data_IF_655887253667
#
_entry.id   IF_655887253667
#
_cell.length_a   1.000
_cell.length_b   1.000
_cell.length_c   1.000
_cell.angle_alpha   90.00
_cell.angle_beta   90.00
_cell.angle_gamma   90.00
#
_symmetry.space_group_name_H-M   'P 1'
#
loop_
_entity.id
_entity.type
_entity.pdbx_description
1 polymer ?
#
# COMPACT_ATOMS: atom_id res chain seq x y z
N UNK A 1 4.79 1.66 15.27
CA UNK A 1 5.11 3.01 16.28
C UNK A 1 3.92 3.66 15.99
N UNK A 2 3.14 4.16 16.62
CA UNK A 2 2.27 5.27 16.35
C UNK A 2 2.65 6.60 16.76
N UNK A 3 3.30 7.48 15.79
CA UNK A 3 3.76 8.57 16.17
C UNK A 3 2.56 10.11 16.72
N UNK A 4 2.48 9.18 18.16
CA UNK A 4 1.20 10.65 19.18
C UNK A 4 2.16 11.79 18.80
N UNK A 5 1.22 12.79 17.56
CA UNK A 5 1.67 14.04 17.80
C UNK A 5 1.80 14.72 18.99
N UNK A 6 2.61 15.29 19.40
CA UNK A 6 3.78 15.90 20.41
C UNK A 6 2.62 17.57 20.34
N UNK A 7 1.69 17.54 21.06
CA UNK A 7 0.56 18.67 21.11
C UNK A 7 0.03 18.93 22.40
N UNK A 8 0.00 19.99 22.94
CA UNK A 8 0.22 20.70 24.27
C UNK A 8 -1.30 20.37 24.91
N UNK A 9 -1.16 19.63 26.09
CA UNK A 9 -1.98 19.63 26.97
C UNK A 9 -3.15 20.59 27.51
N UNK A 10 -3.29 21.89 26.92
CA UNK A 10 -4.28 23.04 26.66
C UNK A 10 -5.27 23.07 25.61
N UNK A 11 -5.40 21.40 24.79
CA UNK A 11 -6.47 21.58 23.72
C UNK A 11 -7.72 20.74 24.52
N UNK A 12 -8.90 21.82 24.69
CA UNK A 12 -10.20 21.69 24.91
C UNK A 12 -11.03 20.29 25.38
N UNK A 13 -10.97 20.12 26.28
CA UNK A 13 -11.25 18.61 27.01
C UNK A 13 -12.19 18.07 26.90
N UNK A 14 -13.25 18.89 25.47
CA UNK A 14 -14.16 18.36 24.74
C UNK A 14 -13.92 18.03 23.29
N UNK A 15 -13.27 17.36 22.67
CA UNK A 15 -12.78 17.40 21.64
C UNK A 15 -13.87 17.40 20.39
N UNK A 16 -13.85 18.26 19.46
CA UNK A 16 -15.04 18.43 18.23
C UNK A 16 -14.83 16.66 17.72
N UNK A 17 -16.18 15.98 17.85
CA UNK A 17 -16.59 15.03 17.53
C UNK A 17 -16.90 14.98 16.09
N UNK A 18 -17.43 16.66 15.22
CA UNK A 18 -17.59 16.64 14.04
C UNK A 18 -17.10 15.79 13.02
N UNK A 19 -15.78 15.86 13.17
CA UNK A 19 -14.67 15.26 11.76
C UNK A 19 -15.55 13.51 11.83
N UNK A 20 -15.88 12.99 13.16
CA UNK A 20 -16.40 11.62 13.30
C UNK A 20 -17.35 11.70 12.78
N UNK A 21 -18.38 11.67 11.91
CA UNK A 21 -19.36 11.29 10.79
C UNK A 21 -19.83 9.62 11.32
N UNK A 22 -20.54 9.73 11.45
CA UNK A 22 -21.86 7.90 11.49
C UNK A 22 -20.94 7.21 10.34
N UNK A 23 -20.18 5.81 10.41
CA UNK A 23 -19.75 5.12 8.73
C UNK A 23 -18.68 5.94 8.66
N UNK A 24 -18.09 6.79 8.77
CA UNK A 24 -16.93 7.40 8.34
C UNK A 24 -15.41 6.27 9.08
N UNK A 25 -14.79 5.66 7.88
CA UNK A 25 -13.73 4.91 8.97
C UNK A 25 -12.60 5.82 9.19
N UNK A 26 -12.12 5.46 10.54
CA UNK A 26 -11.48 6.25 11.56
C UNK A 26 -10.39 6.11 10.73
N UNK A 27 -9.70 5.41 10.13
CA UNK A 27 -8.11 5.35 9.47
C UNK A 27 -8.02 6.46 7.89
N UNK A 28 -9.12 7.24 7.75
CA UNK A 28 -8.68 7.79 6.17
C UNK A 28 -8.03 9.02 6.32
N UNK A 29 -8.06 9.29 7.76
CA UNK A 29 -7.42 10.42 8.08
C UNK A 29 -6.51 10.37 9.42
N UNK A 30 -5.28 11.30 9.53
CA UNK A 30 -4.80 11.55 11.01
C UNK A 30 -5.91 12.23 11.35
N UNK A 31 -6.26 13.41 11.43
CA UNK A 31 -7.07 14.19 12.34
C UNK A 31 -8.19 13.13 12.42
N UNK A 32 -9.14 12.41 12.09
CA UNK A 32 -10.17 11.41 12.33
C UNK A 32 -9.87 10.58 12.95
N UNK A 33 -8.53 9.67 13.12
CA UNK A 33 -7.64 9.10 13.76
C UNK A 33 -7.47 9.80 15.01
N UNK A 34 -6.96 10.80 15.12
CA UNK A 34 -6.42 11.94 16.39
C UNK A 34 -8.10 11.91 17.32
N UNK A 35 -9.19 12.59 16.83
CA UNK A 35 -10.35 12.96 16.68
C UNK A 35 -11.13 11.73 17.78
N UNK A 36 -10.90 10.16 17.19
CA UNK A 36 -11.15 9.09 17.71
C UNK A 36 -10.61 8.71 19.03
N UNK A 37 -9.30 8.62 18.75
CA UNK A 37 -8.59 8.76 19.57
C UNK A 37 -8.72 8.97 21.43
N UNK A 38 -8.59 10.67 21.07
CA UNK A 38 -9.15 11.43 22.24
C UNK A 38 -10.60 11.50 22.86
N UNK A 39 -11.82 11.36 21.77
CA UNK A 39 -12.85 11.61 21.78
C UNK A 39 -13.67 10.52 22.39
N UNK A 40 -13.13 9.15 21.77
CA UNK A 40 -13.65 7.91 22.08
C UNK A 40 -12.82 6.91 22.96
N UNK A 41 -11.49 6.47 22.45
CA UNK A 41 -10.29 5.54 22.53
C UNK A 41 -10.26 5.50 23.93
N UNK A 42 -9.51 7.26 24.82
CA UNK A 42 -8.56 7.20 25.92
C UNK A 42 -10.25 7.21 26.87
N UNK A 43 -11.20 8.44 26.75
CA UNK A 43 -11.88 8.19 27.51
C UNK A 43 -12.68 6.56 28.16
N UNK A 44 -13.00 5.74 26.99
CA UNK A 44 -13.30 4.31 27.55
C UNK A 44 -12.56 3.92 27.92
N UNK A 45 -10.95 3.77 27.68
CA UNK A 45 -9.90 2.64 28.24
C UNK A 45 -10.27 3.30 29.49
N UNK A 46 -9.96 4.72 30.23
CA UNK A 46 -9.73 5.30 31.35
C UNK A 46 -11.11 4.75 32.58
N UNK A 47 -12.14 4.83 31.44
CA UNK A 47 -13.50 4.41 32.15
C UNK A 47 -13.49 2.73 32.72
N UNK A 48 -12.87 2.05 31.70
CA UNK A 48 -12.55 0.71 31.76
C UNK A 48 -11.56 -0.04 32.48
N UNK A 49 -10.31 0.45 32.58
CA UNK A 49 -9.63 1.31 34.51
C UNK A 49 -10.03 1.38 35.81
N UNK A 50 -11.24 1.87 35.40
CA UNK A 50 -11.82 2.00 37.26
C UNK A 50 -12.79 1.55 37.67
N UNK A 51 -13.29 0.68 36.41
CA UNK A 51 -14.58 -0.33 36.52
C UNK A 51 -13.96 -1.73 36.39
N UNK A 52 -13.18 -2.09 35.72
CA UNK A 52 -13.23 -3.39 35.54
C UNK A 52 -12.15 -3.93 36.30
N UNK A 53 -11.86 -5.26 36.54
CA UNK A 53 -11.05 -5.81 37.42
C UNK A 53 -9.79 -6.22 36.39
N UNK A 54 -8.81 -6.14 37.04
CA UNK A 54 -7.38 -6.90 36.08
C UNK A 54 -7.59 -7.65 35.04
N UNK A 55 -8.08 -9.34 35.52
CA UNK A 55 -8.19 -10.16 34.36
C UNK A 55 -9.05 -9.70 33.33
N UNK A 56 -10.16 -9.05 33.95
CA UNK A 56 -11.21 -8.91 32.07
C UNK A 56 -10.09 -7.77 31.60
N UNK A 57 -9.09 -6.88 31.97
CA UNK A 57 -8.53 -5.69 31.26
C UNK A 57 -7.10 -6.48 30.52
N UNK A 58 -6.90 -7.52 31.25
CA UNK A 58 -5.41 -8.39 30.59
C UNK A 58 -6.07 -9.70 29.54
N UNK A 59 -7.21 -10.29 29.63
CA UNK A 59 -7.78 -10.95 28.64
C UNK A 59 -8.09 -10.07 27.66
N UNK A 60 -8.72 -8.46 27.59
CA UNK A 60 -9.28 -7.69 26.66
C UNK A 60 -7.80 -7.45 26.01
N UNK A 61 -6.74 -6.76 26.78
CA UNK A 61 -5.62 -6.49 26.23
C UNK A 61 -4.49 -7.83 25.18
N UNK A 62 -4.52 -8.64 26.25
CA UNK A 62 -4.62 -10.39 24.91
C UNK A 62 -5.48 -10.76 23.83
N UNK A 63 -6.73 -10.24 23.77
CA UNK A 63 -7.28 -10.45 22.69
C UNK A 63 -6.80 -9.39 21.57
N UNK A 64 -6.53 -8.07 21.70
CA UNK A 64 -6.74 -6.63 21.06
C UNK A 64 -4.71 -7.23 20.56
N UNK A 65 -4.22 -7.74 21.11
CA UNK A 65 -2.66 -8.10 20.84
C UNK A 65 -2.62 -9.18 19.74
N UNK A 66 -3.88 -10.62 19.67
CA UNK A 66 -3.80 -11.33 19.02
C UNK A 66 -3.92 -11.07 17.69
N UNK A 67 -5.24 -10.28 17.84
CA UNK A 67 -6.15 -9.56 16.27
C UNK A 67 -5.05 -8.71 15.86
N UNK A 68 -4.36 -7.38 16.01
CA UNK A 68 -3.26 -7.21 15.80
C UNK A 68 -2.23 -7.42 14.97
N UNK A 69 -1.72 -8.93 15.48
CA UNK A 69 -0.53 -9.72 14.92
C UNK A 69 -1.21 -10.51 13.70
N UNK A 70 -2.72 -10.78 13.78
CA UNK A 70 -2.77 -11.74 12.70
C UNK A 70 -3.32 -10.13 11.56
N UNK A 71 -3.79 -9.17 12.02
CA UNK A 71 -4.02 -8.43 11.00
C UNK A 71 -2.64 -7.73 10.00
N UNK A 72 -1.76 -8.09 11.03
CA UNK A 72 -0.13 -7.14 10.31
C UNK A 72 -0.03 -8.49 9.31
N UNK A 73 0.01 -9.68 10.11
CA UNK A 73 0.10 -10.81 9.03
C UNK A 73 -0.40 -10.88 7.59
N UNK A 74 -1.52 -10.77 7.76
CA UNK A 74 -2.27 -10.40 6.84
C UNK A 74 -1.70 -9.41 5.71
N UNK A 75 -1.58 -7.94 6.07
CA UNK A 75 -1.22 -7.36 4.99
C UNK A 75 0.20 -7.79 4.61
N UNK A 76 1.30 -8.13 5.59
CA UNK A 76 2.43 -8.55 4.66
C UNK A 76 2.14 -9.84 3.71
N UNK A 77 1.39 -10.55 4.26
CA UNK A 77 0.99 -11.86 3.28
C UNK A 77 0.43 -10.65 1.72
N UNK A 78 -0.86 -9.74 1.93
CA UNK A 78 -0.94 -9.01 0.66
C UNK A 78 0.17 -8.24 0.23
N UNK A 79 1.16 -7.56 0.80
CA UNK A 79 2.66 -6.73 0.33
C UNK A 79 2.83 -7.45 -0.64
N UNK A 80 3.41 -9.10 0.12
CA UNK A 80 4.25 -10.10 -0.72
C UNK A 80 3.85 -10.48 -1.40
N UNK A 81 2.48 -10.76 -1.53
CA UNK A 81 1.68 -11.42 -2.99
C UNK A 81 1.58 -10.31 -4.14
N UNK A 82 1.47 -9.14 -3.39
CA UNK A 82 1.47 -8.13 -4.44
C UNK A 82 3.09 -7.67 -5.26
N UNK A 83 3.94 -7.83 -4.66
CA UNK A 83 5.19 -7.57 -4.79
C UNK A 83 5.75 -8.98 -6.03
N UNK A 84 5.04 -10.10 -5.40
CA UNK A 84 5.39 -11.53 -6.41
C UNK A 84 4.74 -11.17 -7.78
N UNK A 85 3.55 -10.82 -8.00
CA UNK A 85 3.19 -10.19 -9.29
C UNK A 85 3.46 -9.29 -9.74
N UNK A 86 4.30 -8.09 -9.22
CA UNK A 86 4.96 -6.89 -10.13
C UNK A 86 6.06 -7.70 -10.40
N UNK A 87 6.82 -8.12 -9.57
CA UNK A 87 8.11 -9.24 -10.15
C UNK A 87 7.78 -10.09 -11.65
N UNK A 88 6.49 -10.88 -11.59
CA UNK A 88 6.44 -11.62 -12.52
C UNK A 88 5.93 -10.64 -13.83
N UNK A 89 5.41 -9.61 -13.49
CA UNK A 89 5.13 -9.05 -14.67
C UNK A 89 6.11 -7.72 -15.34
N UNK A 90 7.71 -7.48 -14.39
CA UNK A 90 8.41 -6.95 -14.77
C UNK A 90 9.60 -7.95 -15.51
N UNK A 91 9.23 -9.29 -15.28
CA UNK A 91 10.28 -10.31 -16.11
C UNK A 91 9.77 -10.43 -17.46
N UNK A 92 8.60 -10.04 -17.54
CA UNK A 92 7.72 -10.39 -18.61
C UNK A 92 7.82 -9.21 -19.85
N UNK A 93 7.74 -8.24 -19.13
CA UNK A 93 8.49 -6.69 -19.27
C UNK A 93 9.55 -6.41 -20.24
N UNK A 94 10.41 -6.86 -19.58
CA UNK A 94 12.05 -7.49 -19.93
C UNK A 94 11.99 -8.33 -21.19
N UNK A 95 11.41 -9.24 -21.06
CA UNK A 95 11.23 -10.34 -22.09
C UNK A 95 10.45 -9.79 -23.40
N UNK A 96 9.52 -9.13 -23.45
CA UNK A 96 9.19 -8.26 -24.56
C UNK A 96 9.88 -7.18 -25.10
N UNK A 97 10.69 -6.52 -24.44
CA UNK A 97 11.43 -5.42 -24.41
C UNK A 97 12.57 -5.99 -25.01
N UNK A 98 13.39 -7.10 -25.24
CA UNK A 98 13.74 -8.11 -26.02
C UNK A 98 13.91 -8.63 -27.28
N UNK A 99 12.63 -9.27 -27.09
CA UNK A 99 12.22 -9.96 -28.62
C UNK A 99 11.62 -8.72 -29.46
N UNK A 100 11.31 -7.41 -28.82
CA UNK A 100 11.20 -6.51 -29.56
C UNK A 100 12.44 -5.70 -30.36
N UNK A 101 13.34 -5.74 -29.20
CA UNK A 101 14.58 -5.51 -29.94
C UNK A 101 15.27 -6.64 -31.03
N UNK A 102 15.47 -7.27 -30.93
CA UNK A 102 15.86 -8.72 -31.39
C UNK A 102 14.77 -8.67 -32.72
N UNK A 103 13.64 -8.59 -33.26
CA UNK A 103 12.97 -8.05 -34.20
C UNK A 103 13.08 -7.14 -34.84
N UNK A 104 13.55 -6.17 -34.31
CA UNK A 104 14.39 -4.39 -34.85
C UNK A 104 15.43 -4.69 -35.38
N UNK A 105 16.13 -5.79 -34.84
CA UNK A 105 17.72 -6.14 -35.60
C UNK A 105 18.08 -7.03 -36.99
N UNK A 106 16.36 -8.06 -36.65
CA UNK A 106 16.56 -9.01 -37.82
C UNK A 106 15.47 -8.21 -38.86
N UNK A 107 14.88 -7.21 -38.71
CA UNK A 107 14.43 -6.51 -39.78
C UNK A 107 15.36 -5.44 -40.80
N UNK A 108 16.66 -5.43 -39.36
CA UNK A 108 17.57 -4.44 -40.02
C UNK A 108 18.21 -4.92 -41.08
N UNK A 109 18.85 -6.36 -40.55
CA UNK A 109 19.50 -7.36 -41.53
C UNK A 109 18.64 -7.87 -42.75
N UNK A 110 17.93 -7.62 -42.80
CA UNK A 110 16.96 -7.83 -43.78
C UNK A 110 16.60 -7.28 -45.12
N UNK A 111 16.87 -5.61 -44.55
CA UNK A 111 16.54 -4.36 -45.60
C UNK A 111 18.42 -4.23 -45.92
N UNK A 112 19.09 -4.84 -45.00
CA UNK A 112 20.96 -4.63 -45.85
C UNK A 112 20.84 -5.88 -46.51
N UNK A 113 20.11 -7.16 -47.26
CA UNK A 113 20.58 -8.82 -48.01
C UNK A 113 19.60 -8.03 -49.30
N UNK A 114 18.85 -6.91 -49.32
CA UNK A 114 18.48 -7.32 -50.58
C UNK A 114 19.26 -6.70 -52.05
N UNK A 115 19.54 -7.92 -52.93
CA UNK A 115 20.60 -7.56 -54.25
C UNK A 115 20.45 -6.75 -55.05
N UNK A 116 20.79 -5.59 -55.11
CA UNK A 116 19.97 -4.39 -56.66
C UNK A 116 19.72 -5.04 -57.79
N UNK A 117 18.67 -5.01 -58.25
CA UNK A 117 18.74 -5.40 -59.37
C UNK A 117 19.39 -4.55 -60.61
N UNK A 118 20.63 -5.11 -61.18
CA UNK A 118 21.58 -4.16 -61.99
C UNK A 118 20.36 -4.02 -63.59
N UNK A 119 20.03 -2.59 -63.47
CA UNK A 119 19.57 -2.30 -64.77
C UNK A 119 20.15 -2.49 -66.36
N UNK A 120 19.71 -3.06 -67.56
CA UNK A 120 20.39 -3.17 -68.30
C UNK A 120 20.59 -2.28 -69.14
N UNK A 121 21.94 -1.66 -69.75
CA UNK A 121 22.11 -0.80 -70.25
C UNK A 121 22.01 -0.85 -71.88
N UNK A 122 21.01 0.25 -72.59
CA UNK A 122 20.22 -0.07 -73.56
C UNK A 122 21.01 1.06 -74.92
N UNK A 123 22.13 0.42 -75.37
CA UNK A 123 22.70 1.21 -76.39
C UNK A 123 22.55 -0.07 -77.79
N UNK A 124 22.58 0.98 -79.12
CA UNK A 124 23.24 2.31 -79.50
C UNK A 124 21.87 2.90 -80.15
#
# INVERSE_FOLDING_TARGET
MCNLPEQAFDAPLDPDLRPLMHGTPVWKSGEASTTYIRGMLLPRLASDLYTLPSEVLMDGAAKAMVLNQHYQAALFDQVHDASRVITSLDRKMSLLHQELHDLKEGRNLDAVVAPRPESPKLNP
#
